data_IF_116821859576
#
_entry.id   IF_116821859576
#
_cell.length_a   1.000
_cell.length_b   1.000
_cell.length_c   1.000
_cell.angle_alpha   90.00
_cell.angle_beta   90.00
_cell.angle_gamma   90.00
#
_symmetry.space_group_name_H-M   'P 1'
#
loop_
_entity.id
_entity.type
_entity.pdbx_description
1 polymer ?
#
# COMPACT_ATOMS: atom_id res chain seq x y z
N UNK A 1 -81.31 -30.63 22.18
CA UNK A 1 -79.86 -30.82 22.80
C UNK A 1 -79.12 -31.50 21.64
N UNK A 2 -77.82 -30.54 20.77
CA UNK A 2 -76.87 -30.68 20.19
C UNK A 2 -75.75 -30.51 20.30
N UNK A 3 -74.47 -31.32 20.30
CA UNK A 3 -73.27 -31.35 20.90
C UNK A 3 -72.78 -30.54 19.54
N UNK A 4 -72.15 -29.17 19.72
CA UNK A 4 -71.21 -28.73 19.08
C UNK A 4 -69.48 -28.86 19.81
N UNK A 5 -69.21 -30.04 19.04
CA UNK A 5 -67.39 -30.34 18.98
C UNK A 5 -66.43 -29.19 18.90
N UNK A 6 -65.73 -29.03 19.68
CA UNK A 6 -64.59 -28.72 19.88
C UNK A 6 -63.48 -28.64 18.80
N UNK A 7 -63.46 -27.81 17.66
CA UNK A 7 -62.55 -27.49 16.84
C UNK A 7 -60.93 -27.30 16.91
N UNK A 8 -60.05 -28.67 17.69
CA UNK A 8 -58.59 -28.35 17.73
C UNK A 8 -58.10 -27.75 16.66
N UNK A 9 -57.65 -26.68 16.48
CA UNK A 9 -57.29 -25.61 15.01
C UNK A 9 -55.63 -26.07 15.37
N UNK A 10 -54.96 -27.27 14.01
CA UNK A 10 -54.59 -27.65 14.25
C UNK A 10 -53.37 -26.29 13.54
N UNK A 11 -52.62 -25.96 14.16
CA UNK A 11 -51.31 -25.33 13.23
C UNK A 11 -50.90 -25.72 12.27
N UNK A 12 -51.47 -25.49 11.20
CA UNK A 12 -50.75 -26.13 10.01
C UNK A 12 -49.70 -24.94 9.45
N UNK A 13 -48.70 -24.75 9.90
CA UNK A 13 -47.37 -24.22 9.10
C UNK A 13 -47.48 -23.90 7.46
N UNK A 14 -48.44 -22.69 7.29
CA UNK A 14 -48.23 -22.13 5.76
C UNK A 14 -46.83 -21.49 5.45
N UNK A 15 -46.07 -22.32 5.28
CA UNK A 15 -44.96 -22.16 4.23
C UNK A 15 -45.44 -21.73 3.00
N UNK A 16 -45.92 -20.17 3.54
CA UNK A 16 -46.29 -19.05 2.12
C UNK A 16 -44.85 -18.73 1.12
N UNK A 17 -45.03 -19.09 0.00
CA UNK A 17 -44.12 -19.37 -1.40
C UNK A 17 -43.51 -17.43 -1.29
N UNK A 18 -42.69 -17.62 -0.20
CA UNK A 18 -41.87 -15.84 -0.29
C UNK A 18 -41.56 -15.58 -1.86
N UNK A 19 -42.25 -14.80 -2.45
CA UNK A 19 -41.34 -14.47 -4.17
C UNK A 19 -39.84 -14.19 -3.64
N UNK A 20 -38.99 -14.70 -4.97
CA UNK A 20 -38.05 -14.35 -5.10
C UNK A 20 -37.47 -12.54 -4.48
N UNK A 21 -38.45 -11.87 -4.90
CA UNK A 21 -38.70 -10.23 -4.49
C UNK A 21 -38.74 -9.87 -3.14
N UNK A 22 -39.60 -10.80 -2.72
CA UNK A 22 -39.92 -10.31 -0.79
C UNK A 22 -38.09 -11.10 -0.36
N UNK A 23 -37.82 -12.04 -0.53
CA UNK A 23 -36.56 -12.79 -0.26
C UNK A 23 -35.42 -11.36 -0.44
N UNK A 24 -35.37 -11.05 -1.60
CA UNK A 24 -34.56 -9.50 -1.38
C UNK A 24 -35.14 -8.94 -0.53
N UNK A 25 -36.15 -8.30 -0.80
CA UNK A 25 -36.34 -7.32 0.32
C UNK A 25 -36.41 -7.45 1.69
N UNK A 26 -36.32 -8.82 2.51
CA UNK A 26 -35.64 -9.28 3.54
C UNK A 26 -34.33 -8.79 4.13
N UNK A 27 -33.47 -9.72 2.63
CA UNK A 27 -32.30 -9.82 2.84
C UNK A 27 -31.05 -8.35 2.66
N UNK A 28 -31.88 -7.68 1.64
CA UNK A 28 -31.55 -6.26 1.97
C UNK A 28 -30.66 -5.39 2.90
N UNK A 29 -31.90 -5.91 4.24
CA UNK A 29 -31.13 -5.26 5.38
C UNK A 29 -29.79 -5.54 5.93
N UNK A 30 -29.90 -7.17 5.89
CA UNK A 30 -28.69 -7.80 6.18
C UNK A 30 -27.78 -7.42 5.48
N UNK A 31 -27.43 -7.46 4.29
CA UNK A 31 -26.69 -7.46 3.28
C UNK A 31 -25.77 -6.44 3.44
N UNK A 32 -26.72 -5.04 4.15
CA UNK A 32 -26.47 -3.62 3.94
C UNK A 32 -25.79 -3.31 5.29
N UNK A 33 -26.40 -4.25 6.62
CA UNK A 33 -25.76 -4.15 7.74
C UNK A 33 -24.22 -5.04 7.57
N UNK A 34 -23.78 -6.11 7.18
CA UNK A 34 -22.64 -6.69 6.29
C UNK A 34 -21.86 -5.58 5.99
N UNK A 35 -22.21 -4.56 4.82
CA UNK A 35 -21.71 -4.24 4.39
C UNK A 35 -20.67 -2.74 5.48
N UNK A 36 -21.63 -2.09 6.27
CA UNK A 36 -21.60 -1.15 7.27
C UNK A 36 -20.27 -1.95 8.09
N UNK A 37 -20.76 -2.81 8.89
CA UNK A 37 -20.03 -3.88 9.61
C UNK A 37 -18.22 -3.59 8.99
N UNK A 38 -18.59 -4.26 7.25
CA UNK A 38 -16.78 -3.95 6.80
C UNK A 38 -16.26 -3.02 6.91
N UNK A 39 -17.09 -1.74 6.83
CA UNK A 39 -16.56 -0.56 6.45
C UNK A 39 -15.83 0.34 7.80
N UNK A 40 -17.08 0.41 8.81
CA UNK A 40 -16.83 0.18 9.92
C UNK A 40 -15.17 -0.40 10.56
N UNK A 41 -15.02 -1.81 10.27
CA UNK A 41 -14.25 -2.89 10.32
C UNK A 41 -12.69 -1.92 9.50
N UNK A 42 -12.85 -1.42 8.67
CA UNK A 42 -11.41 -1.27 7.64
C UNK A 42 -11.26 0.38 8.43
N UNK A 43 -12.07 1.42 8.93
CA UNK A 43 -11.77 2.54 9.53
C UNK A 43 -11.03 2.33 10.81
N UNK A 44 -11.41 1.13 11.75
CA UNK A 44 -11.28 1.18 12.88
C UNK A 44 -9.53 0.77 12.28
N UNK A 45 -9.04 -0.28 11.67
CA UNK A 45 -7.98 -0.93 10.80
C UNK A 45 -7.08 0.53 10.55
N UNK A 46 -7.85 1.76 9.57
CA UNK A 46 -6.92 2.97 9.27
C UNK A 46 -6.47 3.56 10.62
N UNK A 47 -7.25 3.43 11.68
CA UNK A 47 -7.41 4.19 12.91
C UNK A 47 -5.62 3.95 13.79
N UNK A 48 -6.20 2.47 13.55
CA UNK A 48 -5.28 2.11 14.02
C UNK A 48 -3.14 1.79 13.39
N UNK A 49 -3.41 1.41 12.44
CA UNK A 49 -2.07 1.84 11.28
C UNK A 49 -1.63 2.98 11.26
N UNK A 50 -2.16 3.93 11.28
CA UNK A 50 -2.25 6.03 11.59
C UNK A 50 -1.64 6.15 12.89
N UNK A 51 -1.78 5.73 13.84
CA UNK A 51 -1.95 5.84 15.35
C UNK A 51 -0.73 6.64 15.67
N UNK A 52 0.48 6.08 14.98
CA UNK A 52 1.66 6.99 15.34
C UNK A 52 1.82 8.48 14.53
N UNK A 53 1.00 8.64 13.63
CA UNK A 53 0.55 9.81 13.05
C UNK A 53 -0.59 11.03 13.65
N UNK A 54 -1.39 10.03 14.52
CA UNK A 54 -2.52 10.47 15.22
C UNK A 54 -1.75 10.90 16.30
N UNK A 55 -1.15 10.74 17.15
CA UNK A 55 -0.72 11.19 18.26
C UNK A 55 0.69 12.67 18.30
N UNK A 56 0.62 12.90 16.95
CA UNK A 56 1.44 14.21 16.98
C UNK A 56 -0.44 15.32 17.46
N UNK A 57 -0.88 14.71 17.14
CA UNK A 57 -2.67 15.60 17.04
C UNK A 57 -3.64 15.79 18.59
N UNK A 58 -2.59 15.40 19.61
CA UNK A 58 -2.91 14.72 21.13
C UNK A 58 -3.61 13.39 21.43
N UNK A 59 -2.71 12.68 22.24
CA UNK A 59 -3.03 11.00 22.23
C UNK A 59 -4.33 10.79 22.90
N UNK A 60 -5.90 11.76 23.37
CA UNK A 60 -6.75 11.70 23.87
C UNK A 60 -8.32 12.31 22.95
N UNK A 61 -7.56 13.06 21.79
CA UNK A 61 -9.28 13.26 21.37
C UNK A 61 -9.58 12.20 20.52
N UNK A 62 -11.21 12.44 20.61
CA UNK A 62 -12.03 11.42 20.00
C UNK A 62 -11.88 11.17 18.39
N UNK A 63 -11.31 10.78 17.42
CA UNK A 63 -11.35 11.04 16.07
C UNK A 63 -12.31 10.88 15.54
N UNK A 64 -13.18 11.24 14.50
CA UNK A 64 -14.09 11.61 14.10
C UNK A 64 -13.27 10.28 13.10
N UNK A 65 -14.54 10.08 12.14
CA UNK A 65 -14.20 9.24 10.91
C UNK A 65 -13.88 10.10 9.71
N UNK A 66 -14.54 10.96 9.91
CA UNK A 66 -13.98 12.20 8.68
C UNK A 66 -12.73 12.16 8.66
N UNK A 67 -12.44 12.80 10.05
CA UNK A 67 -10.57 12.74 10.11
C UNK A 67 -10.04 12.05 9.78
N UNK A 68 -10.25 10.27 9.79
CA UNK A 68 -9.52 8.88 10.01
C UNK A 68 -9.34 9.32 8.54
N UNK A 69 -10.04 9.51 7.62
CA UNK A 69 -10.19 9.21 6.20
C UNK A 69 -9.14 9.79 5.28
N UNK A 70 -9.28 11.41 6.14
CA UNK A 70 -8.81 12.84 5.30
C UNK A 70 -7.35 11.93 5.82
N UNK A 71 -6.78 11.54 6.79
CA UNK A 71 -5.62 12.11 7.27
C UNK A 71 -4.86 10.61 6.81
N UNK A 72 -5.52 9.28 6.29
CA UNK A 72 -5.44 8.36 5.66
C UNK A 72 -5.34 8.68 4.12
N UNK A 73 -5.62 9.67 3.32
CA UNK A 73 -5.65 9.77 2.60
C UNK A 73 -4.46 10.66 2.05
N UNK A 74 -3.72 11.72 2.92
CA UNK A 74 -2.93 12.84 3.11
C UNK A 74 -1.50 12.00 2.90
N UNK A 75 -1.79 10.68 3.70
CA UNK A 75 -0.56 10.17 4.50
C UNK A 75 -0.15 8.90 3.31
N UNK A 76 -1.20 8.73 2.56
CA UNK A 76 -1.32 7.45 0.97
C UNK A 76 -0.64 8.81 -0.07
N UNK A 77 -0.89 9.81 0.05
CA UNK A 77 -0.47 10.97 -1.21
C UNK A 77 1.00 10.98 -0.87
N UNK A 78 1.62 11.66 0.47
CA UNK A 78 3.20 11.86 0.87
C UNK A 78 3.54 10.66 0.72
N UNK A 79 3.12 9.51 0.59
CA UNK A 79 3.78 8.03 0.79
C UNK A 79 4.10 7.70 -0.93
N UNK A 80 3.46 7.92 -1.43
CA UNK A 80 3.52 7.50 -2.72
C UNK A 80 4.31 8.68 -3.46
N UNK A 81 4.73 9.71 -3.47
CA UNK A 81 5.33 10.98 -3.98
C UNK A 81 6.92 10.58 -3.27
N UNK A 82 6.92 9.66 -1.91
CA UNK A 82 7.59 9.63 -0.86
C UNK A 82 8.66 8.09 -2.27
N UNK A 83 7.88 7.39 -2.74
CA UNK A 83 7.77 6.32 -3.02
C UNK A 83 8.41 6.49 -4.23
N UNK A 84 8.33 7.42 -5.14
CA UNK A 84 8.45 7.75 -6.73
C UNK A 84 9.50 8.82 -6.91
N UNK A 85 9.85 9.23 -5.14
CA UNK A 85 10.95 10.46 -5.20
C UNK A 85 12.09 9.09 -5.18
N UNK A 86 12.04 8.07 -4.41
CA UNK A 86 12.94 7.37 -3.77
C UNK A 86 13.23 6.26 -4.90
N UNK A 87 12.31 5.84 -5.51
CA UNK A 87 12.43 5.15 -6.64
C UNK A 87 13.45 5.75 -8.13
N UNK A 88 12.87 6.97 -8.06
CA UNK A 88 13.54 7.82 -9.28
C UNK A 88 15.06 8.07 -8.63
N UNK A 89 15.14 8.94 -7.52
CA UNK A 89 16.59 8.20 -7.52
C UNK A 89 17.18 7.47 -7.67
N UNK A 90 17.06 6.10 -7.01
CA UNK A 90 17.78 4.50 -7.11
C UNK A 90 17.76 4.49 -8.35
N UNK A 91 16.95 4.73 -9.62
CA UNK A 91 16.92 4.62 -11.10
C UNK A 91 17.99 5.21 -11.60
N UNK A 92 18.01 6.55 -10.72
CA UNK A 92 19.20 7.52 -11.99
C UNK A 92 20.52 7.20 -10.96
N UNK A 93 20.58 6.55 -9.70
CA UNK A 93 22.14 6.36 -9.58
C UNK A 93 22.79 5.17 -9.73
N UNK A 94 21.37 4.11 -10.17
CA UNK A 94 22.25 2.73 -10.61
C UNK A 94 22.07 2.98 -12.33
N UNK A 95 21.29 3.65 -13.32
CA UNK A 95 22.00 4.36 -14.73
C UNK A 95 23.19 5.29 -14.78
N UNK A 96 23.52 5.72 -13.60
CA UNK A 96 24.41 6.21 -13.28
C UNK A 96 25.65 5.69 -13.55
N UNK A 97 25.85 4.25 -12.33
CA UNK A 97 26.70 3.69 -11.90
C UNK A 97 26.95 2.28 -12.94
N UNK A 98 25.79 2.28 -13.96
CA UNK A 98 26.00 1.38 -14.77
C UNK A 98 27.16 2.13 -16.21
N UNK A 99 26.85 3.45 -16.64
CA UNK A 99 26.99 4.03 -17.31
C UNK A 99 28.82 4.51 -17.31
N UNK A 100 29.19 4.52 -15.71
CA UNK A 100 30.27 4.83 -15.76
C UNK A 100 31.03 3.57 -15.22
N UNK A 101 30.52 2.55 -14.79
CA UNK A 101 31.23 1.10 -15.23
C UNK A 101 31.51 0.64 -16.80
N UNK A 102 30.79 1.30 -17.48
CA UNK A 102 31.29 1.11 -18.61
C UNK A 102 32.00 1.66 -19.47
N UNK A 103 32.16 2.94 -19.14
CA UNK A 103 33.29 3.62 -19.11
C UNK A 103 34.55 3.45 -19.04
N UNK A 104 34.42 2.90 -17.60
CA UNK A 104 35.90 2.36 -17.07
C UNK A 104 36.27 0.99 -17.87
N UNK A 105 35.22 0.07 -17.83
CA UNK A 105 35.75 -0.85 -18.70
C UNK A 105 36.40 -0.54 -20.17
N UNK A 106 35.57 0.59 -20.91
CA UNK A 106 36.40 1.03 -22.10
C UNK A 106 38.14 1.43 -21.95
N UNK A 107 37.70 2.28 -20.61
CA UNK A 107 39.28 2.98 -20.57
C UNK A 107 40.35 1.75 -20.12
N UNK A 108 39.85 0.74 -19.83
CA UNK A 108 40.73 -0.88 -19.21
C UNK A 108 41.46 -0.90 -20.71
N UNK A 109 39.87 -1.48 -21.37
CA UNK A 109 40.53 -2.01 -22.75
C UNK A 109 41.53 -1.23 -23.66
N UNK A 110 41.23 -0.28 -24.01
CA UNK A 110 42.02 0.86 -24.81
C UNK A 110 43.39 0.56 -23.73
N UNK A 111 43.38 0.96 -22.49
CA UNK A 111 44.89 1.08 -21.85
C UNK A 111 45.62 -0.34 -22.44
N UNK A 112 44.86 -1.40 -22.02
CA UNK A 112 45.67 -2.73 -22.67
C UNK A 112 46.16 -2.98 -23.49
N UNK A 113 44.95 -2.29 -24.74
CA UNK A 113 45.64 -2.40 -26.15
C UNK A 113 46.71 -2.06 -27.02
N UNK A 114 47.25 -0.83 -25.77
CA UNK A 114 48.79 -0.30 -25.94
C UNK A 114 49.88 -0.96 -25.06
N UNK A 115 51.05 -1.77 -25.87
CA UNK A 115 52.04 -2.22 -25.05
C UNK A 115 52.87 -1.74 -24.07
N UNK A 116 52.98 -0.21 -24.34
CA UNK A 116 53.63 0.32 -23.24
C UNK A 116 52.69 0.88 -22.16
N UNK A 117 52.91 0.06 -20.84
CA UNK A 117 52.23 0.49 -19.96
C UNK A 117 52.80 0.91 -19.30
N UNK A 118 52.35 2.74 -19.36
CA UNK A 118 52.72 4.04 -18.51
C UNK A 118 52.01 4.02 -17.25
N UNK A 119 53.12 4.28 -16.30
CA UNK A 119 52.32 4.34 -14.97
C UNK A 119 51.13 5.73 -14.70
N UNK A 120 51.13 6.24 -15.61
CA UNK A 120 49.86 7.28 -15.62
C UNK A 120 48.57 6.50 -15.75
N UNK A 121 48.61 5.49 -16.77
CA UNK A 121 47.62 5.01 -16.76
C UNK A 121 46.80 3.90 -16.05
N UNK A 122 48.07 3.23 -15.08
CA UNK A 122 47.37 2.76 -13.87
C UNK A 122 47.14 3.52 -13.20
N UNK A 123 47.64 4.34 -12.31
CA UNK A 123 47.18 5.64 -11.74
C UNK A 123 45.70 6.22 -12.16
N UNK A 124 45.33 6.56 -12.88
CA UNK A 124 44.24 6.76 -13.40
C UNK A 124 43.08 5.70 -13.60
N UNK A 125 43.47 4.44 -13.90
CA UNK A 125 42.36 3.55 -13.72
C UNK A 125 41.86 2.81 -12.12
N UNK A 126 43.28 2.78 -11.27
CA UNK A 126 43.20 3.30 -10.22
C UNK A 126 42.31 4.07 -9.45
N UNK A 127 42.50 5.57 -9.65
CA UNK A 127 42.33 6.69 -9.38
C UNK A 127 40.36 6.73 -9.88
N UNK A 128 40.11 5.69 -10.80
CA UNK A 128 38.45 6.04 -11.54
C UNK A 128 37.87 4.97 -10.47
N UNK A 129 38.70 3.83 -10.46
CA UNK A 129 37.55 3.06 -9.56
C UNK A 129 37.63 3.51 -8.11
N UNK A 130 38.58 4.10 -7.60
CA UNK A 130 38.26 4.58 -6.34
C UNK A 130 37.13 5.57 -6.45
N UNK A 131 36.47 6.93 -7.07
CA UNK A 131 35.95 7.47 -8.00
C UNK A 131 34.10 6.97 -8.13
N UNK A 132 34.20 5.84 -8.38
CA UNK A 132 32.97 4.96 -8.64
C UNK A 132 31.84 4.75 -7.23
N UNK A 133 32.48 5.18 -6.02
CA UNK A 133 31.29 5.53 -5.30
C UNK A 133 31.13 6.85 -4.41
N UNK A 134 30.87 7.74 -4.88
CA UNK A 134 30.76 9.28 -3.91
C UNK A 134 30.27 9.26 -2.64
N UNK A 135 31.21 9.46 -1.50
CA UNK A 135 30.15 9.78 -0.52
C UNK A 135 28.61 10.06 -0.60
N UNK A 136 27.70 9.01 -0.54
CA UNK A 136 26.54 9.22 -0.13
C UNK A 136 26.21 10.21 0.79
N UNK A 137 25.97 11.69 0.32
CA UNK A 137 25.91 13.07 1.36
C UNK A 137 24.43 12.33 2.33
N UNK A 138 25.12 12.20 3.86
CA UNK A 138 23.98 12.02 4.85
C UNK A 138 23.06 13.46 4.69
N UNK A 139 21.83 13.37 4.03
CA UNK A 139 20.24 14.31 4.22
C UNK A 139 20.40 15.28 5.62
#
# INVERSE_FOLDING_TARGET
MAPHTSSVITREYTEEKVTRKEKYKLMKPVIEKKRRDRINHSIEQLKTLLGREFQNQEPNMKLEKADILEMTVNFLKLHNQRLFTVTYTTSLTQNYNEGYSRCLQEIQQFSFAQESKNDIQRKLVTHLHGAQNPPVDPC
#
